data_IF_576154850840
#
_entry.id   IF_576154850840
#
_cell.length_a   1.000
_cell.length_b   1.000
_cell.length_c   1.000
_cell.angle_alpha   90.00
_cell.angle_beta   90.00
_cell.angle_gamma   90.00
#
_symmetry.space_group_name_H-M   'P 1'
#
loop_
_entity.id
_entity.type
_entity.pdbx_description
1 polymer ?
#
# COMPACT_ATOMS: atom_id res chain seq x y z
N UNK A 1 1.18 -1.74 -26.70
CA UNK A 1 0.92 -0.61 -26.40
C UNK A 1 2.66 -0.67 -25.22
N UNK A 2 3.58 -0.24 -25.21
CA UNK A 2 4.37 -0.36 -24.01
C UNK A 2 3.85 0.22 -22.95
N UNK A 3 3.53 0.04 -22.02
CA UNK A 3 3.28 0.72 -20.86
C UNK A 3 4.48 1.32 -19.92
N UNK A 4 4.27 2.71 -19.30
CA UNK A 4 5.32 3.15 -18.83
C UNK A 4 5.98 2.03 -17.13
N UNK A 5 7.30 1.93 -17.07
CA UNK A 5 7.65 0.57 -16.34
C UNK A 5 7.85 1.35 -15.38
N UNK A 6 7.48 2.60 -15.05
CA UNK A 6 8.05 2.99 -14.45
C UNK A 6 7.17 4.70 -13.95
N UNK A 7 6.60 5.00 -12.86
CA UNK A 7 6.10 6.69 -12.75
C UNK A 7 6.15 6.89 -11.42
N UNK A 8 6.62 8.30 -11.31
CA UNK A 8 7.25 8.81 -10.06
C UNK A 8 5.78 10.18 -9.98
N UNK A 9 5.38 9.88 -8.08
CA UNK A 9 4.73 10.95 -7.73
C UNK A 9 5.51 11.72 -6.22
N UNK A 10 4.86 12.43 -5.70
CA UNK A 10 5.09 13.07 -4.73
C UNK A 10 5.60 12.35 -3.47
N UNK A 11 4.65 11.14 -3.80
CA UNK A 11 4.26 10.40 -2.25
C UNK A 11 4.48 9.12 -2.54
N UNK A 12 4.43 8.44 -3.98
CA UNK A 12 4.29 6.97 -4.21
C UNK A 12 5.68 6.76 -6.00
N UNK A 13 6.28 5.90 -5.59
CA UNK A 13 6.99 5.11 -6.81
C UNK A 13 6.11 3.55 -7.16
N UNK A 14 5.31 3.70 -8.79
CA UNK A 14 5.19 3.01 -9.14
C UNK A 14 6.51 2.19 -10.39
N UNK A 15 6.34 0.80 -9.98
CA UNK A 15 7.50 -0.33 -10.71
C UNK A 15 6.67 -1.04 -11.73
N UNK A 16 6.91 -1.39 -12.80
CA UNK A 16 6.31 -3.01 -13.04
C UNK A 16 7.85 -3.49 -13.46
N UNK A 17 7.07 -5.07 -13.14
CA UNK A 17 8.37 -5.91 -13.17
C UNK A 17 7.70 -7.06 -14.05
N UNK A 18 8.30 -7.16 -15.32
CA UNK A 18 7.83 -8.80 -15.82
C UNK A 18 8.90 -9.63 -15.95
N UNK A 19 8.37 -10.98 -15.32
CA UNK A 19 9.58 -12.16 -15.18
C UNK A 19 9.26 -13.11 -15.46
N UNK A 20 10.10 -13.69 -16.65
CA UNK A 20 10.36 -14.46 -17.67
C UNK A 20 10.66 -16.32 -17.02
N UNK A 21 10.25 -17.09 -17.36
CA UNK A 21 8.98 -17.45 -18.63
C UNK A 21 8.04 -18.02 -18.76
N UNK A 22 7.47 -18.27 -20.21
CA UNK A 22 6.63 -19.11 -20.39
C UNK A 22 5.03 -18.92 -19.86
N UNK A 23 4.45 -18.38 -18.65
CA UNK A 23 3.82 -17.46 -18.60
C UNK A 23 4.07 -16.13 -17.49
N UNK A 24 3.56 -15.42 -18.65
CA UNK A 24 4.39 -14.09 -18.38
C UNK A 24 3.60 -13.34 -16.75
N UNK A 25 4.67 -13.62 -15.79
CA UNK A 25 4.16 -13.26 -14.80
C UNK A 25 4.04 -11.31 -14.66
N UNK A 26 2.71 -10.80 -14.52
CA UNK A 26 3.45 -8.88 -14.64
C UNK A 26 3.08 -8.40 -13.56
N UNK A 27 4.28 -8.07 -12.73
CA UNK A 27 4.29 -7.33 -11.45
C UNK A 27 3.91 -6.02 -11.17
N UNK A 28 3.57 -5.30 -10.34
CA UNK A 28 2.72 -3.70 -10.47
C UNK A 28 3.68 -3.86 -8.86
N UNK A 29 4.63 -2.63 -8.96
CA UNK A 29 4.80 -2.26 -7.35
C UNK A 29 4.46 -0.69 -7.09
N UNK A 30 3.98 -0.53 -5.62
CA UNK A 30 3.39 0.92 -5.54
C UNK A 30 4.21 0.63 -4.24
N UNK A 31 5.72 1.24 -4.39
CA UNK A 31 6.19 2.31 -2.89
C UNK A 31 5.64 3.03 -2.47
N UNK A 32 5.93 3.35 -1.52
CA UNK A 32 5.72 4.56 -0.49
C UNK A 32 7.16 5.43 -0.16
N UNK A 33 7.03 6.41 -0.83
CA UNK A 33 8.14 7.49 -0.97
C UNK A 33 8.32 8.04 0.93
N UNK A 34 8.82 7.52 1.62
CA UNK A 34 9.70 8.16 2.76
C UNK A 34 9.70 9.50 2.84
N UNK A 35 8.69 10.21 3.11
CA UNK A 35 9.36 11.81 2.78
C UNK A 35 10.50 12.27 3.77
N UNK A 36 10.95 12.92 3.69
CA UNK A 36 12.09 13.80 4.70
C UNK A 36 11.77 14.34 5.65
N UNK A 37 10.68 14.74 5.84
CA UNK A 37 9.76 15.34 7.36
C UNK A 37 9.69 13.77 8.35
N UNK A 38 8.90 13.16 7.41
CA UNK A 38 9.17 11.72 8.37
C UNK A 38 10.30 11.14 9.14
N UNK A 39 11.69 11.71 8.51
CA UNK A 39 12.82 10.99 8.82
C UNK A 39 13.12 12.10 10.25
N UNK A 40 12.98 13.55 9.68
CA UNK A 40 12.93 14.81 10.97
C UNK A 40 12.03 14.46 11.83
N UNK A 41 10.92 13.71 11.82
CA UNK A 41 9.68 13.77 12.87
C UNK A 41 10.66 12.51 14.00
N UNK A 42 11.30 11.68 13.19
CA UNK A 42 11.92 10.61 14.31
C UNK A 42 13.24 11.16 15.32
N UNK A 43 14.02 11.90 14.52
CA UNK A 43 15.07 12.53 15.32
C UNK A 43 14.66 13.90 15.76
N UNK A 44 13.46 14.21 15.67
CA UNK A 44 12.94 15.66 16.63
C UNK A 44 12.48 14.53 18.05
N UNK A 45 11.40 13.43 17.99
CA UNK A 45 11.59 12.64 19.54
C UNK A 45 12.59 11.82 19.70
N UNK A 46 13.90 12.07 19.20
CA UNK A 46 14.82 10.94 19.90
C UNK A 46 15.79 12.43 20.44
N UNK A 47 15.17 13.42 19.79
CA UNK A 47 16.13 14.80 20.71
C UNK A 47 15.39 15.03 21.98
N UNK A 48 13.71 15.16 21.65
CA UNK A 48 13.38 15.63 22.68
C UNK A 48 13.52 14.26 23.96
N UNK A 49 13.59 12.64 23.93
CA UNK A 49 13.60 11.85 24.63
C UNK A 49 14.98 12.24 25.71
N UNK A 50 16.51 12.66 24.93
CA UNK A 50 17.53 12.65 24.98
C UNK A 50 17.38 14.13 26.16
N UNK A 51 16.72 14.99 25.93
CA UNK A 51 16.59 16.47 26.33
C UNK A 51 15.88 15.91 27.81
N UNK A 52 14.84 15.48 27.97
CA UNK A 52 14.09 14.73 28.90
C UNK A 52 14.73 14.14 29.30
N UNK A 53 16.09 12.93 29.24
CA UNK A 53 16.87 12.10 29.61
C UNK A 53 17.72 13.46 31.02
N UNK A 54 18.25 14.32 30.11
CA UNK A 54 19.67 15.18 30.23
C UNK A 54 18.74 15.53 31.71
N UNK A 55 17.30 16.65 31.56
CA UNK A 55 16.55 17.20 32.60
C UNK A 55 16.58 16.22 33.85
N UNK A 56 16.06 15.23 33.63
CA UNK A 56 15.95 13.88 34.56
C UNK A 56 17.51 13.69 35.49
N UNK A 57 18.54 14.25 35.25
CA UNK A 57 19.72 13.64 35.44
C UNK A 57 20.54 15.03 36.57
N UNK A 58 19.76 16.19 36.15
CA UNK A 58 20.01 17.73 36.43
C UNK A 58 18.62 18.67 37.35
N UNK A 59 17.67 17.39 36.76
CA UNK A 59 16.55 18.35 37.92
C UNK A 59 16.54 17.35 39.07
N UNK A 60 17.31 17.63 40.29
CA UNK A 60 17.34 16.54 41.39
C UNK A 60 15.53 16.49 42.30
N UNK A 61 14.54 17.36 41.97
CA UNK A 61 13.16 17.11 42.62
C UNK A 61 12.11 18.11 41.96
N UNK A 62 11.88 18.81 41.11
CA UNK A 62 10.76 19.74 40.62
C UNK A 62 9.96 19.39 39.42
N UNK A 63 9.73 18.51 38.90
CA UNK A 63 8.85 18.52 37.54
C UNK A 63 8.20 17.05 36.86
N UNK A 64 8.37 16.32 38.19
CA UNK A 64 7.50 15.20 37.39
C UNK A 64 6.35 14.81 36.23
N UNK A 65 5.63 15.73 36.79
CA UNK A 65 4.33 15.98 35.47
C UNK A 65 4.55 16.75 34.70
N UNK A 66 5.58 17.41 34.41
CA UNK A 66 6.15 17.90 33.25
C UNK A 66 6.57 16.96 32.34
N UNK A 67 7.76 15.86 32.54
CA UNK A 67 8.40 14.75 32.26
C UNK A 67 7.45 13.73 32.08
N UNK A 68 6.40 13.72 32.86
CA UNK A 68 5.12 12.66 32.92
C UNK A 68 4.33 12.94 31.38
N UNK A 69 4.26 14.01 30.88
CA UNK A 69 3.19 14.66 29.74
C UNK A 69 4.35 14.99 28.41
N UNK A 70 5.36 15.09 28.65
CA UNK A 70 6.51 14.54 27.61
C UNK A 70 6.70 13.06 27.09
N UNK A 71 6.46 12.76 28.17
CA UNK A 71 6.74 11.14 27.82
C UNK A 71 5.91 10.65 26.99
N UNK A 72 4.42 10.74 27.71
CA UNK A 72 3.28 10.75 26.87
C UNK A 72 3.18 11.00 25.88
N UNK A 73 3.76 12.72 25.44
CA UNK A 73 3.56 12.68 24.06
C UNK A 73 4.22 12.21 23.51
N UNK A 74 5.54 11.70 23.46
CA UNK A 74 6.48 11.89 22.44
C UNK A 74 6.25 9.75 22.23
N UNK A 75 5.68 9.01 23.20
CA UNK A 75 5.85 8.12 23.21
C UNK A 75 4.28 8.10 22.20
N UNK A 76 3.25 9.05 22.23
CA UNK A 76 2.09 8.90 21.71
C UNK A 76 2.02 9.23 19.81
N UNK A 77 3.26 10.28 19.79
CA UNK A 77 3.53 10.68 18.71
C UNK A 77 4.40 9.29 17.74
N UNK A 78 5.54 9.14 18.60
CA UNK A 78 6.33 7.87 18.17
C UNK A 78 4.90 6.45 17.63
N UNK A 79 3.97 6.31 18.36
CA UNK A 79 2.97 5.39 18.37
C UNK A 79 2.07 5.74 17.01
N UNK A 80 1.48 6.77 16.85
CA UNK A 80 1.17 7.18 16.07
C UNK A 80 1.30 7.17 14.45
N UNK A 81 3.27 7.33 14.52
CA UNK A 81 4.02 7.59 13.24
C UNK A 81 4.56 6.00 13.38
N UNK A 82 4.31 5.15 13.59
CA UNK A 82 4.54 3.64 13.68
C UNK A 82 3.49 2.91 13.61
N UNK A 83 2.25 3.42 13.87
CA UNK A 83 1.37 2.45 13.48
C UNK A 83 0.58 1.56 12.39
N UNK A 84 1.36 1.55 11.30
CA UNK A 84 1.23 1.37 10.16
C UNK A 84 1.86 1.80 9.39
N UNK A 85 3.18 1.86 9.21
CA UNK A 85 3.42 2.34 8.06
C UNK A 85 4.15 1.32 7.01
N UNK A 86 3.01 0.88 6.08
CA UNK A 86 3.27 0.32 4.81
C UNK A 86 4.40 0.70 4.12
N UNK A 87 5.15 0.12 3.58
CA UNK A 87 6.21 0.30 2.51
C UNK A 87 5.99 0.11 1.67
N UNK A 88 5.30 -0.56 0.83
CA UNK A 88 4.82 -1.21 -0.52
C UNK A 88 3.60 -2.37 -0.28
N UNK A 89 2.83 -1.58 -1.50
CA UNK A 89 2.02 -2.77 -1.90
C UNK A 89 1.98 -3.21 -3.03
N UNK A 90 1.72 -4.80 -3.49
CA UNK A 90 2.34 -5.59 -4.78
C UNK A 90 0.79 -6.10 -5.23
N UNK A 91 0.44 -5.93 -6.73
CA UNK A 91 -0.05 -6.87 -7.59
C UNK A 91 0.74 -7.63 -8.20
N UNK A 92 0.22 -8.75 -7.87
CA UNK A 92 1.30 -10.12 -8.62
C UNK A 92 -0.03 -10.50 -9.90
N UNK A 93 0.03 -10.24 -11.11
CA UNK A 93 -0.99 -10.89 -12.08
C UNK A 93 -0.23 -12.34 -12.38
N UNK A 94 -0.83 -13.25 -12.19
CA UNK A 94 -0.59 -14.99 -13.01
C UNK A 94 -1.68 -15.11 -13.68
N UNK A 95 -1.40 -14.93 -15.29
CA UNK A 95 -2.19 -14.97 -15.98
C UNK A 95 -3.59 -16.77 -16.49
N UNK A 96 -2.46 -17.35 -15.72
CA UNK A 96 -3.41 -18.62 -15.82
C UNK A 96 -4.04 -19.14 -14.50
N UNK A 97 -3.62 -18.47 -13.36
CA UNK A 97 -3.96 -18.81 -11.46
C UNK A 97 -4.73 -18.07 -11.35
N UNK A 98 -4.64 -16.57 -11.25
CA UNK A 98 -5.37 -15.52 -10.60
C UNK A 98 -3.99 -14.31 -10.16
N UNK A 99 -4.60 -13.65 -9.24
CA UNK A 99 -3.70 -12.57 -8.82
C UNK A 99 -3.33 -12.30 -7.68
N UNK A 100 -2.23 -12.40 -6.86
CA UNK A 100 -1.83 -12.11 -5.41
C UNK A 100 -1.78 -10.87 -5.18
N UNK A 101 -2.10 -10.60 -4.26
CA UNK A 101 -2.01 -8.76 -3.42
C UNK A 101 -0.62 -9.11 -2.42
N UNK A 102 0.26 -8.33 -2.26
CA UNK A 102 1.29 -8.18 -1.68
C UNK A 102 1.16 -7.08 -0.64
N UNK A 103 0.74 -6.99 0.59
CA UNK A 103 1.24 -5.82 0.86
C UNK A 103 2.46 -6.01 2.92
N UNK A 104 3.51 -5.02 2.01
CA UNK A 104 4.79 -4.83 2.46
C UNK A 104 4.97 -3.83 3.98
N UNK A 105 4.85 -4.55 5.20
CA UNK A 105 5.07 -3.37 5.92
C UNK A 105 6.47 -3.05 6.76
N UNK A 106 6.83 -1.66 7.18
CA UNK A 106 7.66 -1.44 7.70
C UNK A 106 8.30 -2.25 8.58
N UNK A 107 7.60 -3.28 9.52
CA UNK A 107 7.94 -3.91 10.36
C UNK A 107 8.33 -5.34 10.01
N UNK A 108 8.44 -5.57 8.42
CA UNK A 108 9.21 -6.97 7.51
C UNK A 108 7.76 -7.73 7.38
N UNK A 109 6.88 -7.57 8.52
CA UNK A 109 5.44 -8.26 8.01
C UNK A 109 5.29 -8.09 6.80
N UNK A 110 4.72 -9.11 6.12
CA UNK A 110 4.12 -9.37 4.62
C UNK A 110 2.68 -10.34 4.81
N UNK A 111 1.78 -9.90 4.35
CA UNK A 111 0.31 -10.05 4.12
C UNK A 111 0.09 -10.60 2.72
N UNK A 112 -0.26 -11.28 2.04
CA UNK A 112 -0.70 -12.12 0.99
C UNK A 112 -1.93 -12.36 0.85
N UNK A 113 -2.49 -12.27 0.00
CA UNK A 113 -4.07 -12.90 -0.29
C UNK A 113 -4.06 -13.38 -1.75
N UNK A 114 -4.70 -14.66 -2.04
CA UNK A 114 -4.40 -14.92 -3.67
C UNK A 114 -6.17 -14.77 -4.06
N UNK A 115 -6.26 -14.36 -5.44
CA UNK A 115 -7.54 -14.58 -5.89
C UNK A 115 -7.52 -15.21 -7.26
N UNK A 116 -8.48 -16.53 -6.75
CA UNK A 116 -8.38 -17.54 -8.21
C UNK A 116 -8.75 -16.82 -9.49
N UNK A 117 -8.46 -16.72 -10.73
CA UNK A 117 -8.89 -16.22 -11.46
C UNK A 117 -10.18 -16.28 -12.35
N UNK A 118 -10.50 -17.69 -11.82
CA UNK A 118 -12.17 -17.83 -11.93
C UNK A 118 -13.25 -17.41 -11.29
N UNK A 119 -12.81 -16.56 -9.74
CA UNK A 119 -13.58 -16.14 -8.83
C UNK A 119 -13.72 -14.41 -9.13
N UNK A 120 -12.52 -14.18 -9.85
CA UNK A 120 -12.82 -12.71 -10.39
C UNK A 120 -13.09 -12.55 -11.45
N UNK A 121 -14.55 -11.31 -10.86
CA UNK A 121 -15.72 -11.00 -12.27
C UNK A 121 -14.78 -10.02 -13.08
N UNK A 122 -14.59 -8.95 -12.11
CA UNK A 122 -14.43 -7.71 -13.13
C UNK A 122 -13.04 -7.10 -12.06
N UNK A 123 -12.43 -6.12 -12.51
CA UNK A 123 -11.73 -5.16 -12.33
C UNK A 123 -12.25 -3.39 -12.09
N UNK A 124 -12.20 -3.00 -11.23
CA UNK A 124 -13.29 -1.63 -11.31
C UNK A 124 -12.62 -0.85 -10.31
N UNK A 125 -12.35 0.35 -11.15
CA UNK A 125 -11.56 2.00 -10.56
C UNK A 125 -12.78 2.43 -10.16
N UNK A 126 -12.59 2.71 -9.40
CA UNK A 126 -13.59 3.74 -8.02
C UNK A 126 -13.02 4.77 -8.08
N UNK A 127 -14.23 5.91 -7.85
CA UNK A 127 -13.73 7.43 -7.41
C UNK A 127 -14.33 7.24 -6.00
N UNK A 128 -13.61 7.47 -5.10
CA UNK A 128 -13.87 7.63 -3.86
C UNK A 128 -14.45 8.71 -3.58
N UNK A 129 -15.59 9.41 -2.89
CA UNK A 129 -15.76 11.03 -2.19
C UNK A 129 -16.33 10.94 -1.23
N UNK A 130 -15.61 11.43 -0.33
CA UNK A 130 -15.53 11.46 1.19
C UNK A 130 -16.10 13.49 1.56
N UNK A 131 -16.58 13.90 2.09
CA UNK A 131 -17.27 15.07 2.76
C UNK A 131 -15.69 16.11 1.98
N UNK A 132 -14.42 15.77 2.47
CA UNK A 132 -13.55 16.91 2.38
C UNK A 132 -12.96 16.33 1.43
N UNK A 133 -12.66 14.87 0.59
CA UNK A 133 -12.14 14.59 -0.21
C UNK A 133 -12.21 13.60 -1.47
N UNK A 134 -11.44 13.90 -2.70
CA UNK A 134 -11.91 12.92 -3.61
C UNK A 134 -10.51 11.91 -3.77
N UNK A 135 -10.50 10.53 -4.04
CA UNK A 135 -9.72 9.82 -4.12
C UNK A 135 -9.64 8.34 -5.39
N UNK A 136 -9.17 8.13 -6.06
CA UNK A 136 -9.51 6.91 -6.86
C UNK A 136 -8.72 5.55 -6.19
N UNK A 137 -9.52 4.38 -5.99
CA UNK A 137 -9.79 3.10 -5.78
C UNK A 137 -9.72 2.03 -6.84
N UNK A 138 -8.68 0.85 -6.99
CA UNK A 138 -8.84 0.23 -7.70
C UNK A 138 -9.01 -1.23 -6.63
N UNK A 139 -10.25 -1.83 -7.29
CA UNK A 139 -11.18 -2.67 -6.30
C UNK A 139 -10.98 -3.98 -7.55
N UNK A 140 -11.38 -4.96 -6.93
CA UNK A 140 -12.23 -6.62 -7.47
C UNK A 140 -13.16 -7.05 -7.21
N UNK A 141 -14.35 -6.98 -8.38
CA UNK A 141 -15.02 -7.70 -7.91
C UNK A 141 -15.15 -9.29 -7.87
N UNK A 142 -15.23 -9.72 -6.92
CA UNK A 142 -15.22 -11.72 -6.75
C UNK A 142 -15.87 -12.18 -6.17
N UNK A 143 -16.46 -13.59 -7.31
CA UNK A 143 -17.70 -14.18 -6.69
C UNK A 143 -17.46 -15.20 -5.07
N UNK A 144 -18.60 -14.48 -4.30
CA UNK A 144 -18.82 -14.98 -3.16
C UNK A 144 -18.28 -14.23 -2.22
N UNK A 145 -17.90 -13.29 -2.36
CA UNK A 145 -17.00 -12.15 -2.31
C UNK A 145 -18.46 -11.03 -1.58
N UNK A 146 -19.30 -10.50 -0.40
CA UNK A 146 -19.94 -9.42 -0.12
C UNK A 146 -19.30 -8.15 -0.31
N UNK A 147 -18.20 -7.99 -0.75
CA UNK A 147 -17.86 -6.76 -0.52
C UNK A 147 -16.84 -6.56 -1.70
N UNK A 148 -16.04 -5.63 -1.74
CA UNK A 148 -15.22 -4.97 -2.99
C UNK A 148 -13.75 -5.40 -2.27
N UNK A 149 -13.09 -5.88 -3.15
CA UNK A 149 -11.89 -6.65 -2.89
C UNK A 149 -10.82 -5.46 -3.19
N UNK A 150 -10.35 -4.22 -1.74
CA UNK A 150 -9.53 -3.65 -2.31
C UNK A 150 -8.40 -3.99 -2.96
N UNK A 151 -7.93 -3.59 -4.12
CA UNK A 151 -6.79 -3.96 -4.82
C UNK A 151 -5.16 -3.58 -3.15
N UNK A 152 -5.29 -2.02 -3.45
CA UNK A 152 -4.21 -1.43 -2.33
C UNK A 152 -5.22 -0.83 -1.25
N UNK A 153 -5.24 -1.60 0.03
CA UNK A 153 -5.61 -1.57 1.39
C UNK A 153 -5.29 -0.16 2.06
N UNK A 154 -3.93 0.00 2.27
CA UNK A 154 -3.22 0.98 3.05
C UNK A 154 -3.07 1.97 2.10
N UNK A 155 -2.57 1.70 0.68
CA UNK A 155 -2.21 2.58 -0.10
C UNK A 155 -3.29 3.74 -0.14
N UNK A 156 -2.97 4.54 -0.92
CA UNK A 156 -3.77 5.60 -2.18
C UNK A 156 -2.94 6.12 -3.22
N UNK A 157 -2.87 5.39 -4.32
CA UNK A 157 -2.09 6.00 -5.22
C UNK A 157 -3.00 6.88 -6.56
N UNK A 158 -2.38 7.66 -6.79
CA UNK A 158 -3.02 8.15 -7.57
C UNK A 158 -3.48 7.95 -9.22
N UNK A 159 -4.83 8.11 -9.55
CA UNK A 159 -5.26 7.68 -10.66
C UNK A 159 -4.41 7.18 -11.85
N UNK A 160 -3.23 8.01 -11.97
CA UNK A 160 -2.24 7.39 -13.39
C UNK A 160 -1.14 6.45 -13.48
N UNK A 161 -1.21 5.88 -12.09
CA UNK A 161 -0.74 4.77 -11.37
C UNK A 161 -1.37 3.62 -11.40
N UNK A 162 -2.92 3.32 -11.10
CA UNK A 162 -3.96 2.50 -11.19
C UNK A 162 -4.34 2.53 -12.37
N UNK A 163 -4.27 3.36 -13.33
CA UNK A 163 -4.53 2.76 -14.95
C UNK A 163 -3.68 1.47 -15.61
N UNK A 164 -2.60 2.14 -15.66
CA UNK A 164 -1.93 0.80 -15.86
C UNK A 164 -2.12 -0.93 -15.10
N UNK A 165 -2.39 -0.87 -13.95
CA UNK A 165 -2.44 -1.99 -13.31
C UNK A 165 -3.87 -2.56 -13.80
N UNK A 166 -4.63 -1.62 -13.70
CA UNK A 166 -6.43 -1.79 -13.94
C UNK A 166 -6.48 -2.41 -15.66
N UNK A 167 -5.58 -1.57 -16.76
CA UNK A 167 -5.52 -2.62 -17.81
C UNK A 167 -4.92 -4.01 -17.89
N UNK A 168 -3.93 -3.79 -17.00
CA UNK A 168 -3.24 -5.46 -17.18
C UNK A 168 -3.99 -6.46 -16.49
N UNK A 169 -4.75 -5.91 -15.25
CA UNK A 169 -5.69 -6.52 -15.13
C UNK A 169 -7.18 -7.39 -15.77
N UNK A 170 -7.90 -6.12 -16.57
CA UNK A 170 -8.66 -6.14 -17.22
C UNK A 170 -8.44 -7.23 -18.66
N UNK A 171 -7.12 -6.98 -19.39
CA UNK A 171 -6.64 -7.94 -20.16
C UNK A 171 -6.48 -9.53 -20.20
N UNK A 172 -5.91 -9.35 -18.97
CA UNK A 172 -5.80 -11.13 -18.10
C UNK A 172 -7.21 -11.61 -17.42
N UNK A 173 -8.33 -11.07 -17.44
CA UNK A 173 -9.40 -11.47 -17.25
C UNK A 173 -10.28 -11.71 -18.66
N UNK A 174 -10.21 -10.79 -19.56
CA UNK A 174 -10.94 -10.55 -21.10
C UNK A 174 -10.23 -11.99 -21.53
N UNK A 175 -8.94 -12.18 -21.25
CA UNK A 175 -8.47 -13.73 -22.03
C UNK A 175 -8.94 -14.64 -21.60
N UNK A 176 -9.73 -14.68 -20.44
CA UNK A 176 -10.21 -15.96 -20.17
C UNK A 176 -11.92 -16.44 -20.77
N UNK A 177 -12.06 -15.22 -20.85
CA UNK A 177 -13.77 -15.67 -21.57
C UNK A 177 -14.09 -16.13 -22.62
N UNK A 178 -12.58 -16.19 -23.64
CA UNK A 178 -12.72 -16.55 -25.03
C UNK A 178 -12.40 -18.17 -25.14
N UNK A 179 -12.86 -19.22 -23.96
CA UNK A 179 -12.07 -20.48 -24.91
C UNK A 179 -13.40 -21.54 -24.82
N UNK A 180 -14.92 -21.02 -24.25
CA UNK A 180 -15.89 -22.16 -24.07
C UNK A 180 -17.33 -21.46 -25.01
N UNK A 181 -16.83 -21.54 -26.64
CA UNK A 181 -18.00 -21.76 -27.30
C UNK A 181 -17.96 -22.57 -28.46
N UNK A 182 -17.88 -24.10 -28.11
CA UNK A 182 -18.59 -24.82 -28.73
C UNK A 182 -18.25 -26.30 -28.13
N UNK A 183 -19.25 -26.55 -27.62
CA UNK A 183 -19.60 -28.56 -27.63
C UNK A 183 -21.66 -28.19 -27.90
N UNK A 184 -22.32 -28.45 -28.59
CA UNK A 184 -23.44 -28.24 -28.48
C UNK A 184 -23.40 -30.41 -29.33
#
# INVERSE_FOLDING_TARGET
MVGENWIENRKYTYRRELKWPVEAIDIHHVVVRRSRASRFFIYLCLVIGLSNAVFLVLSKHESVTILFWSFILSASLLKLFLWKPVKQESVIIMPALGVQLETHFLSGRTTRRFFPIGKILRPVLLECVTPLTCYWSLSLIVRDEGELMLVFKELRPPVKMLVPIWKALCATIDCKESPDADDG
#
